data_IF_836214514576
#
_entry.id   IF_836214514576
#
_cell.length_a   1.000
_cell.length_b   1.000
_cell.length_c   1.000
_cell.angle_alpha   90.00
_cell.angle_beta   90.00
_cell.angle_gamma   90.00
#
_symmetry.space_group_name_H-M   'P 1'
#
loop_
_entity.id
_entity.type
_entity.pdbx_description
1 polymer ?
#
# COMPACT_ATOMS: atom_id res chain seq x y z
N UNK A 1 -17.65 -3.19 15.32
CA UNK A 1 -15.87 -3.34 14.78
C UNK A 1 -15.51 -4.59 14.55
N UNK A 2 -15.40 -4.43 13.27
CA UNK A 2 -14.15 -5.59 12.63
C UNK A 2 -12.72 -5.21 12.74
N UNK A 3 -12.44 -6.16 13.97
CA UNK A 3 -11.01 -6.16 14.56
C UNK A 3 -9.99 -6.37 13.13
N UNK A 4 -9.42 -5.73 12.61
CA UNK A 4 -8.51 -5.79 11.00
C UNK A 4 -7.80 -7.23 12.25
N UNK A 5 -7.67 -8.52 11.54
CA UNK A 5 -6.22 -9.30 12.09
C UNK A 5 -5.25 -8.57 11.40
N UNK A 6 -4.81 -7.55 11.88
CA UNK A 6 -2.97 -7.82 10.95
C UNK A 6 -2.23 -8.34 11.31
N UNK A 7 -2.19 -9.68 10.49
CA UNK A 7 -1.02 -10.82 10.70
C UNK A 7 -0.06 -9.51 10.10
N UNK A 8 1.23 -9.29 10.55
CA UNK A 8 2.54 -8.68 10.21
C UNK A 8 3.11 -9.16 8.71
N UNK A 9 2.91 -9.69 7.94
CA UNK A 9 2.93 -10.59 6.89
C UNK A 9 2.29 -9.80 5.76
N UNK A 10 0.90 -9.16 6.17
CA UNK A 10 0.09 -8.62 5.23
C UNK A 10 0.21 -6.97 5.02
N UNK A 11 1.19 -6.56 5.66
CA UNK A 11 1.46 -4.81 5.23
C UNK A 11 3.12 -4.96 4.75
N UNK A 12 3.28 -3.88 4.10
CA UNK A 12 4.31 -3.45 3.70
C UNK A 12 4.38 -2.13 3.39
N UNK A 13 5.68 -1.70 3.01
CA UNK A 13 5.60 0.01 2.80
C UNK A 13 5.89 0.26 1.47
N UNK A 14 5.07 1.60 1.11
CA UNK A 14 4.51 1.70 -0.50
C UNK A 14 5.91 1.00 -1.24
N UNK A 15 7.12 1.40 -0.96
CA UNK A 15 8.24 1.32 -1.89
C UNK A 15 8.33 -0.81 -1.94
N UNK A 16 8.24 -1.01 -0.99
CA UNK A 16 8.57 -2.61 -1.06
C UNK A 16 7.15 -2.88 -1.81
N UNK A 17 6.03 -2.84 -2.00
CA UNK A 17 4.57 -3.07 -2.10
C UNK A 17 4.66 -3.01 -3.26
N UNK A 18 5.11 -1.59 -4.48
CA UNK A 18 5.48 -1.14 -5.42
C UNK A 18 6.77 -2.23 -6.03
N UNK A 19 7.58 -2.79 -5.43
CA UNK A 19 8.80 -3.32 -6.26
C UNK A 19 8.32 -4.73 -6.41
N UNK A 20 7.38 -5.39 -5.31
CA UNK A 20 6.70 -6.54 -5.54
C UNK A 20 5.53 -6.68 -6.56
N UNK A 21 4.81 -5.97 -6.82
CA UNK A 21 4.13 -5.71 -7.81
C UNK A 21 4.46 -5.35 -8.86
N UNK A 22 5.93 -4.75 -9.34
CA UNK A 22 6.39 -4.53 -10.45
C UNK A 22 6.05 -3.13 -10.92
N UNK A 23 5.47 -2.32 -10.05
CA UNK A 23 4.86 -1.00 -10.31
C UNK A 23 6.02 0.18 -9.85
N UNK A 24 5.75 1.23 -10.45
CA UNK A 24 6.60 2.97 -10.24
C UNK A 24 6.06 2.60 -8.60
N UNK A 25 6.97 3.04 -7.68
CA UNK A 25 6.31 3.61 -6.52
C UNK A 25 5.65 4.93 -6.34
N UNK A 26 5.48 5.70 -7.59
CA UNK A 26 4.46 6.84 -7.72
C UNK A 26 3.28 6.58 -8.41
N UNK A 27 2.92 5.40 -8.86
CA UNK A 27 1.59 4.73 -9.07
C UNK A 27 0.95 4.36 -7.79
N UNK A 28 1.53 3.83 -7.04
CA UNK A 28 1.49 3.21 -5.50
C UNK A 28 0.92 4.56 -4.54
N UNK A 29 1.92 5.44 -4.78
CA UNK A 29 1.48 6.73 -4.03
C UNK A 29 0.44 7.93 -4.69
N UNK A 30 0.01 7.77 -5.74
CA UNK A 30 -0.86 8.79 -6.42
C UNK A 30 -2.14 8.15 -6.15
N UNK A 31 -2.02 6.16 -6.01
CA UNK A 31 -3.60 5.36 -5.76
C UNK A 31 -3.83 5.76 -3.96
N UNK A 32 -3.00 5.94 -3.27
CA UNK A 32 -2.82 6.85 -1.98
C UNK A 32 -3.58 7.95 -1.94
N UNK A 33 -2.57 8.99 -2.60
CA UNK A 33 -3.15 10.66 -2.26
C UNK A 33 -4.79 10.55 -3.18
N UNK A 34 -5.17 10.07 -4.10
CA UNK A 34 -6.41 9.89 -4.51
C UNK A 34 -7.48 8.57 -3.65
N UNK A 35 -7.14 8.59 -2.74
CA UNK A 35 -7.74 8.40 -1.39
C UNK A 35 -8.19 6.84 -2.30
N UNK A 36 -7.88 5.96 -3.38
CA UNK A 36 -7.89 4.20 -3.83
C UNK A 36 -7.40 2.87 -3.00
N UNK A 37 -6.17 4.14 -2.60
CA UNK A 37 -5.71 2.58 -1.44
C UNK A 37 -5.73 3.28 -0.22
N UNK A 38 -6.15 2.87 1.24
CA UNK A 38 -5.92 3.52 2.09
C UNK A 38 -4.25 2.52 2.72
N UNK A 39 -3.92 3.89 3.19
CA UNK A 39 -2.09 3.48 3.76
C UNK A 39 -2.21 4.44 5.18
N UNK A 40 -1.29 3.68 6.28
CA UNK A 40 -1.26 4.58 6.82
C UNK A 40 0.25 5.06 6.74
N UNK A 41 0.24 6.54 7.33
CA UNK A 41 1.89 7.23 7.48
C UNK A 41 2.44 6.94 8.74
N UNK A 42 3.67 6.64 8.16
CA UNK A 42 4.46 6.10 9.73
C UNK A 42 5.85 6.87 10.18
N UNK A 43 5.90 7.79 8.70
CA UNK A 43 7.04 8.97 9.17
C UNK A 43 6.85 10.26 8.15
N UNK A 44 8.13 10.74 8.06
CA UNK A 44 8.49 11.75 6.72
C UNK A 44 9.27 10.90 5.76
N UNK A 45 8.47 11.28 4.66
CA UNK A 45 8.87 11.11 3.14
C UNK A 45 8.42 10.47 2.11
N UNK A 46 8.98 10.41 0.94
CA UNK A 46 8.75 9.43 -0.34
C UNK A 46 8.64 8.06 0.62
N UNK A 47 7.75 6.88 0.53
CA UNK A 47 7.67 5.51 1.03
C UNK A 47 7.70 5.11 2.64
N UNK A 48 7.15 6.54 3.13
CA UNK A 48 6.58 5.88 4.75
C UNK A 48 5.05 6.11 5.03
N UNK A 49 5.11 5.36 3.72
CA UNK A 49 3.22 4.63 3.98
C UNK A 49 3.47 3.11 4.24
N UNK A 50 2.55 2.69 5.17
CA UNK A 50 2.08 1.22 5.06
C UNK A 50 1.16 1.07 4.45
N UNK A 51 1.19 -0.11 4.03
CA UNK A 51 -0.36 -0.28 2.77
C UNK A 51 -0.57 -1.60 3.11
N UNK A 52 -1.60 -1.77 3.20
CA UNK A 52 -2.08 -3.85 3.04
C UNK A 52 -1.94 -4.54 1.29
N UNK A 53 -1.05 -5.43 1.54
CA UNK A 53 -0.73 -6.30 0.39
C UNK A 53 -2.13 -6.71 -0.09
N UNK A 54 -2.85 -7.15 0.44
CA UNK A 54 -4.74 -7.62 0.00
C UNK A 54 -4.97 -6.18 -0.52
N UNK A 55 -4.78 -5.57 -0.39
CA UNK A 55 -5.41 -4.02 -0.92
C UNK A 55 -5.15 -3.97 -2.22
N UNK A 56 -3.36 -3.74 -1.97
CA UNK A 56 -2.20 -3.84 -3.41
C UNK A 56 -3.01 -4.26 -4.02
N UNK A 57 -3.78 -5.57 -4.18
CA UNK A 57 -3.47 -6.74 -5.40
C UNK A 57 -4.43 -6.44 -5.59
N UNK A 58 -5.76 -6.20 -4.41
CA UNK A 58 -7.53 -5.59 -4.96
C UNK A 58 -7.44 -4.53 -6.24
N UNK A 59 -6.28 -3.35 -5.34
CA UNK A 59 -6.51 -2.85 -6.62
C UNK A 59 -5.89 -2.19 -7.99
N UNK A 60 -4.54 -3.33 -7.99
CA UNK A 60 -3.79 -3.64 -9.07
C UNK A 60 -4.31 -4.69 -10.14
N UNK A 61 -5.41 -5.35 -9.27
CA UNK A 61 -5.30 -6.78 -10.48
C UNK A 61 -5.78 -6.46 -11.71
N UNK A 62 -6.38 -5.61 -12.26
CA UNK A 62 -6.94 -5.10 -13.35
C UNK A 62 -5.58 -3.87 -14.17
N UNK A 63 -4.38 -3.98 -13.93
CA UNK A 63 -3.51 -3.13 -14.82
C UNK A 63 -2.77 -4.60 -15.33
#
# INVERSE_FOLDING_TARGET
MKKLRVTPFDVATATAAAEEIGVQVSTLMLAIHNGRLPAKRIGKGKGTFLVSMKQVYEVFAHL
#
